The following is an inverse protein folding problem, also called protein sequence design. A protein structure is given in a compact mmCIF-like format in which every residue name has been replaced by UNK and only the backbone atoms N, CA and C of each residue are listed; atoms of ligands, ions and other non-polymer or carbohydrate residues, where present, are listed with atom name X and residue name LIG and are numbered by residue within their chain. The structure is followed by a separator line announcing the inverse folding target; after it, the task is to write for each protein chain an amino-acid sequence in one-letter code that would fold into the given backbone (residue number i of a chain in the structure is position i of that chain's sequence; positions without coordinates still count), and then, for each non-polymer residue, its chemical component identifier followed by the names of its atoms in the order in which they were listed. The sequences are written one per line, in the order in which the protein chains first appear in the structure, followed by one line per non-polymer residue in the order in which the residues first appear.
data_IF_574513405414
#
_entry.id   IF_574513405414
#
_cell.length_a   1.000
_cell.length_b   1.000
_cell.length_c   1.000
_cell.angle_alpha   90.00
_cell.angle_beta   90.00
_cell.angle_gamma   90.00
#
_symmetry.space_group_name_H-M   'P 1'
#
loop_
_entity.id
_entity.type
_entity.pdbx_description
1 polymer ?
#
# COMPACT_ATOMS: atom_id res chain seq x y z
N UNK A 1 -2.74 6.65 -6.46
CA UNK A 1 -3.52 5.86 -5.55
C UNK A 1 -3.72 5.18 -4.74
N UNK A 2 -4.84 5.01 -3.84
CA UNK A 2 -4.61 4.61 -2.01
C UNK A 2 -5.58 3.63 -2.32
N UNK A 3 -4.96 2.22 -1.12
CA UNK A 3 -5.17 1.24 -1.03
C UNK A 3 -4.67 0.76 0.50
N UNK A 4 -5.17 -0.61 0.84
CA UNK A 4 -4.84 -1.09 1.88
C UNK A 4 -3.80 -2.65 1.45
N UNK A 5 -2.60 -3.13 2.11
CA UNK A 5 -2.01 -4.03 2.15
C UNK A 5 -3.17 -5.29 3.02
N UNK A 6 -3.15 -6.21 1.86
CA UNK A 6 -3.93 -7.34 2.33
C UNK A 6 -3.48 -8.53 2.39
N UNK A 7 -2.38 -8.64 1.26
CA UNK A 7 -1.90 -9.98 1.93
C UNK A 7 0.07 -9.66 1.36
N UNK A 8 0.85 -10.35 2.48
CA UNK A 8 2.15 -9.73 2.09
C UNK A 8 3.32 -10.59 2.69
N UNK A 9 4.09 -11.58 1.96
CA UNK A 9 5.00 -12.48 1.75
C UNK A 9 6.33 -11.80 2.00
N UNK A 10 6.80 -11.31 3.50
CA UNK A 10 7.85 -10.26 4.03
C UNK A 10 9.06 -11.25 3.45
N UNK A 11 9.34 -12.38 3.85
CA UNK A 11 10.40 -13.98 3.19
C UNK A 11 10.65 -13.18 1.58
N UNK A 12 9.72 -13.57 0.56
CA UNK A 12 9.59 -13.15 -0.90
C UNK A 12 9.56 -11.64 -1.11
N UNK A 13 9.17 -11.09 -0.56
CA UNK A 13 9.62 -9.39 -0.57
C UNK A 13 8.09 -8.95 -1.72
N UNK A 14 6.89 -9.58 -1.87
CA UNK A 14 5.96 -9.02 -2.94
C UNK A 14 4.57 -9.84 -1.53
N UNK A 15 3.47 -8.78 -2.46
CA UNK A 15 2.34 -8.62 -1.69
C UNK A 15 1.13 -7.98 -2.92
N UNK A 16 0.16 -8.09 -2.36
CA UNK A 16 -1.11 -7.66 -2.55
C UNK A 16 -1.81 -6.20 -2.00
N UNK A 17 -2.16 -5.54 -2.94
CA UNK A 17 -3.17 -4.20 -2.25
C UNK A 17 -4.24 -4.51 -2.76
N UNK A 18 -5.27 -4.21 -1.76
CA UNK A 18 -6.99 -3.76 -2.50
C UNK A 18 -7.15 -2.59 -2.10
N UNK A 19 -8.03 -1.75 -2.95
CA UNK A 19 -8.51 -0.93 -3.02
C UNK A 19 -9.91 -0.80 -2.94
N UNK A 20 -10.70 -0.02 -2.20
CA UNK A 20 -12.18 0.73 -1.65
C UNK A 20 -12.87 0.75 -3.20
N UNK A 21 -13.61 -0.07 -3.73
CA UNK A 21 -14.79 -0.42 -4.86
C UNK A 21 -14.19 -1.16 -5.78
N UNK A 22 -12.68 -1.60 -5.43
CA UNK A 22 -12.30 -1.99 -6.91
C UNK A 22 -11.82 -4.30 -6.34
N UNK A 23 -12.64 -4.41 -7.20
CA UNK A 23 -12.58 -6.63 -6.57
C UNK A 23 -11.46 -6.84 -6.85
N UNK A 24 -10.49 -6.30 -7.90
CA UNK A 24 -8.96 -6.55 -8.21
C UNK A 24 -7.87 -6.11 -7.71
N UNK A 25 -7.39 -7.21 -6.63
CA UNK A 25 -5.94 -6.76 -6.23
C UNK A 25 -4.92 -6.31 -6.85
N UNK A 26 -4.31 -5.23 -6.21
CA UNK A 26 -2.94 -5.10 -7.27
C UNK A 26 -1.86 -5.93 -6.68
N UNK A 27 -1.13 -6.08 -7.50
CA UNK A 27 0.60 -6.81 -6.84
C UNK A 27 1.43 -5.71 -6.86
N UNK A 28 2.29 -5.92 -5.52
CA UNK A 28 3.72 -4.99 -5.37
C UNK A 28 4.71 -5.76 -5.23
N UNK A 29 5.67 -5.36 -5.25
CA UNK A 29 6.81 -5.78 -4.97
C UNK A 29 7.51 -5.05 -4.13
N UNK A 30 8.23 -5.53 -3.10
CA UNK A 30 9.39 -4.49 -1.82
C UNK A 30 10.02 -3.58 -2.64
N UNK A 31 10.59 -3.92 -3.94
CA UNK A 31 11.68 -3.12 -4.39
C UNK A 31 10.98 -1.49 -4.54
N UNK A 32 9.84 -1.29 -4.58
CA UNK A 32 8.83 -0.20 -5.01
C UNK A 32 8.43 0.26 -3.33
N UNK A 33 8.77 -0.15 -2.66
CA UNK A 33 8.34 0.13 -1.39
C UNK A 33 9.70 0.89 -0.67
N UNK A 34 9.39 2.55 -0.88
CA UNK A 34 9.83 3.49 -0.50
C UNK A 34 9.88 3.72 1.56
N UNK A 35 8.81 2.62 1.96
CA UNK A 35 8.62 2.92 3.33
C UNK A 35 9.25 1.72 3.81
N UNK A 36 9.65 1.73 5.00
CA UNK A 36 10.06 0.60 5.76
C UNK A 36 8.99 0.20 6.49
N UNK A 37 9.14 -1.07 7.23
CA UNK A 37 7.71 -1.49 8.03
C UNK A 37 6.36 -1.57 7.39
N UNK A 38 6.10 -1.64 6.33
CA UNK A 38 4.99 -1.83 5.48
C UNK A 38 4.23 -3.50 6.44
N UNK A 39 2.90 -3.61 6.59
CA UNK A 39 2.44 -4.93 7.17
C UNK A 39 1.39 -5.48 6.64
N UNK A 40 0.57 -5.77 6.61
CA UNK A 40 -0.80 -6.15 6.23
C UNK A 40 -1.50 -5.20 7.28
N UNK A 41 -2.23 -4.61 6.62
CA UNK A 41 -3.14 -3.76 7.05
C UNK A 41 -2.76 -1.76 7.03
N UNK A 42 -1.87 -2.44 6.73
CA UNK A 42 -0.90 -0.58 5.97
C UNK A 42 -1.62 -0.16 5.01
N UNK A 43 -2.25 1.04 5.43
CA UNK A 43 -2.59 2.07 4.66
C UNK A 43 -1.92 2.92 3.49
N UNK A 44 -1.51 2.88 2.07
CA UNK A 44 -0.42 2.74 1.11
C UNK A 44 -1.28 3.82 0.51
N UNK A 45 -0.09 4.73 -0.42
CA UNK A 45 -0.33 5.14 -1.57
C UNK A 45 0.45 4.77 -2.55
N UNK A 46 0.35 4.63 -4.09
CA UNK A 46 1.10 4.03 -4.99
C UNK A 46 0.42 4.67 -6.43
N UNK A 47 1.19 4.38 -7.02
CA UNK A 47 1.02 4.40 -9.02
C UNK A 47 1.26 2.91 -9.12
N UNK A 48 0.04 3.25 -10.58
CA UNK A 48 -0.37 1.79 -11.53
C UNK A 48 1.06 1.98 -12.32
N UNK A 49 1.40 0.69 -12.93
CA UNK A 49 1.81 0.64 -14.33
C UNK A 49 1.23 -0.63 -15.11
N UNK A 50 1.10 -0.52 -15.92
CA UNK A 50 0.46 -2.06 -16.62
C UNK A 50 1.74 -2.73 -17.81
N UNK A 51 1.97 -3.81 -17.06
CA UNK A 51 2.68 -4.72 -16.92
C UNK A 51 1.84 -6.05 -18.44
N UNK A 52 3.00 -6.57 -19.06
CA UNK A 52 2.58 -7.86 -19.62
C UNK A 52 2.05 -8.63 -18.56
N UNK A 53 2.59 -8.71 -17.54
CA UNK A 53 1.53 -9.64 -16.06
C UNK A 53 0.99 -8.89 -15.79
N UNK A 54 -0.28 -8.17 -15.97
CA UNK A 54 -1.50 -6.65 -15.46
C UNK A 54 -0.86 -5.65 -14.82
N UNK A 55 -1.42 -5.39 -14.41
CA UNK A 55 -1.48 -3.84 -13.60
C UNK A 55 -0.72 -4.10 -12.34
N UNK A 56 0.63 -3.34 -12.09
CA UNK A 56 1.40 -3.57 -10.56
C UNK A 56 1.02 -1.97 -10.27
N UNK A 57 1.51 -2.18 -8.65
CA UNK A 57 1.79 -1.08 -7.86
C UNK A 57 3.46 -0.72 -8.38
N UNK A 58 3.53 0.80 -8.41
CA UNK A 58 4.70 1.78 -8.54
C UNK A 58 4.95 2.72 -7.05
N UNK A 59 5.97 2.92 -6.55
CA UNK A 59 6.23 4.43 -5.82
C UNK A 59 5.81 3.87 -4.41
N UNK A 60 5.33 3.01 -3.89
CA UNK A 60 4.90 2.54 -3.03
C UNK A 60 4.75 3.45 -1.44
N UNK A 61 4.20 4.22 -0.76
CA UNK A 61 4.52 4.82 0.30
C UNK A 61 3.66 4.48 1.43
N UNK A 62 4.22 4.87 3.04
CA UNK A 62 2.97 4.67 3.97
C UNK A 62 2.10 5.83 3.54
N UNK A 63 0.71 5.57 4.01
CA UNK A 63 -0.52 7.13 4.07
C UNK A 63 -0.30 6.97 5.50
N UNK A 64 0.70 8.02 6.14
CA UNK A 64 0.69 8.65 7.18
C UNK A 64 -0.68 9.07 6.93
N UNK A 65 -1.96 9.12 7.91
CA UNK A 65 -2.72 9.70 8.19
C UNK A 65 -2.31 10.62 9.72
N UNK A 66 -2.08 12.19 9.03
CA UNK A 66 -1.94 12.48 10.22
C UNK A 66 -3.13 12.96 11.26
N UNK A 67 -3.22 12.50 12.39
CA UNK A 67 -4.50 12.29 13.07
C UNK A 67 -4.32 13.88 13.08
N UNK A 68 -5.29 14.55 13.31
CA UNK A 68 -5.70 16.37 13.61
C UNK A 68 -4.98 15.64 15.44
N UNK A 69 -4.35 16.34 15.40
CA UNK A 69 -4.10 16.50 17.30
C UNK A 69 -5.24 16.92 17.93
N UNK A 70 -6.39 15.95 18.48
CA UNK A 70 -7.05 16.34 19.38
C UNK A 70 -6.60 17.75 20.86
N UNK A 71 -7.15 18.54 20.48
CA UNK A 71 -6.51 19.38 21.37
C UNK A 71 -7.48 18.99 22.81
N UNK A 72 -6.35 18.46 23.38
CA UNK A 72 -7.21 18.33 24.89
C UNK A 72 -7.51 19.34 25.21
N UNK A 73 -8.79 19.61 25.86
CA UNK A 73 -9.55 20.71 26.33
C UNK A 73 -9.17 20.17 27.91
N UNK A 74 -7.93 20.92 28.19
CA UNK A 74 -7.77 21.24 30.07
C UNK A 74 -9.33 22.47 30.80
#
# INVERSE_FOLDING_TARGET
MTGVITAYNKQRGFGLISQLMVAESIYFDISECKARGLYIGSSVEFDTQITKRGVVAKNITALVKNKPKMKACL
#
